data_IF_207114283921
#
_entry.id   IF_207114283921
#
_cell.length_a   1.000
_cell.length_b   1.000
_cell.length_c   1.000
_cell.angle_alpha   90.00
_cell.angle_beta   90.00
_cell.angle_gamma   90.00
#
_symmetry.space_group_name_H-M   'P 1'
#
loop_
_entity.id
_entity.type
_entity.pdbx_description
1 polymer ?
#
# COMPACT_ATOMS: atom_id res chain seq x y z
N UNK A 1 -4.24 -10.40 38.75
CA UNK A 1 -4.79 -9.24 38.40
C UNK A 1 -4.31 -9.06 37.25
N UNK A 2 -4.97 -8.41 36.18
CA UNK A 2 -4.37 -8.31 35.18
C UNK A 2 -3.00 -6.99 35.28
N UNK A 3 -2.16 -7.02 34.69
CA UNK A 3 -1.27 -5.79 34.88
C UNK A 3 -1.50 -4.62 33.99
N UNK A 4 -1.88 -3.36 35.07
CA UNK A 4 -2.15 -1.91 34.77
C UNK A 4 -1.52 -1.10 33.29
N UNK A 5 -2.47 -1.26 32.27
CA UNK A 5 -1.91 -0.94 30.98
C UNK A 5 -0.71 0.39 31.14
N UNK A 6 -1.08 1.02 31.68
CA UNK A 6 -0.71 2.97 32.10
C UNK A 6 0.41 2.35 33.24
N UNK A 7 1.05 1.44 33.53
CA UNK A 7 2.60 1.70 34.65
C UNK A 7 3.21 1.71 34.13
N UNK A 8 3.65 3.00 34.48
CA UNK A 8 4.97 3.74 33.86
C UNK A 8 6.02 3.05 33.95
N UNK A 9 6.68 2.43 35.21
CA UNK A 9 7.72 1.82 34.78
C UNK A 9 7.91 0.53 33.86
N UNK A 10 6.76 -0.09 33.76
CA UNK A 10 6.31 -1.42 32.54
C UNK A 10 6.74 -0.40 31.54
N UNK A 11 5.93 0.91 31.37
CA UNK A 11 6.29 0.96 29.96
C UNK A 11 7.41 1.79 29.53
N UNK A 12 8.07 2.16 30.65
CA UNK A 12 9.85 2.70 29.94
C UNK A 12 10.07 1.04 29.72
N UNK A 13 10.12 0.30 30.51
CA UNK A 13 11.46 -1.16 30.47
C UNK A 13 10.89 -1.58 29.13
N UNK A 14 9.70 -1.67 28.03
CA UNK A 14 9.09 -1.82 26.91
C UNK A 14 9.72 -0.93 25.90
N UNK A 15 10.11 0.52 26.59
CA UNK A 15 10.66 1.44 25.36
C UNK A 15 12.08 1.18 25.42
N UNK A 16 12.43 0.81 26.07
CA UNK A 16 13.89 0.18 26.09
C UNK A 16 14.27 -0.72 25.47
N UNK A 17 13.36 -2.04 25.54
CA UNK A 17 13.52 -2.76 24.62
C UNK A 17 13.12 -2.79 23.13
N UNK A 18 12.55 -1.68 23.15
CA UNK A 18 12.21 -1.60 21.68
C UNK A 18 13.11 -0.37 21.18
N UNK A 19 13.99 -0.13 21.74
CA UNK A 19 14.90 1.07 21.11
C UNK A 19 16.00 0.05 21.11
N UNK A 20 16.46 -0.52 21.73
CA UNK A 20 17.32 -2.10 21.52
C UNK A 20 17.32 -2.67 20.04
N UNK A 21 16.04 -2.62 19.95
CA UNK A 21 15.77 -3.39 18.71
C UNK A 21 15.27 -4.55 18.53
N UNK A 22 15.22 -4.75 19.70
CA UNK A 22 14.39 -6.47 20.43
C UNK A 22 12.99 -6.36 20.24
N UNK A 23 12.34 -7.53 19.80
CA UNK A 23 10.98 -7.83 19.56
C UNK A 23 10.29 -7.83 20.37
N UNK A 24 9.11 -7.15 20.49
CA UNK A 24 7.98 -7.45 21.77
C UNK A 24 7.05 -8.18 21.46
N UNK A 25 6.50 -9.23 22.28
CA UNK A 25 5.67 -9.56 22.37
C UNK A 25 4.35 -9.19 21.87
N UNK A 26 3.27 -9.60 21.43
CA UNK A 26 1.75 -9.14 21.02
C UNK A 26 1.27 -8.86 22.34
N UNK A 27 1.60 -9.55 23.51
CA UNK A 27 0.79 -8.73 25.04
C UNK A 27 1.81 -7.37 25.17
N UNK A 28 2.79 -7.20 25.34
CA UNK A 28 3.71 -6.30 25.52
C UNK A 28 3.53 -5.00 24.11
N UNK A 29 3.40 -5.44 22.89
CA UNK A 29 2.67 -4.65 21.86
C UNK A 29 1.57 -4.30 22.30
N UNK A 30 0.24 -4.73 22.51
CA UNK A 30 -0.94 -4.40 23.44
C UNK A 30 -0.59 -3.31 24.25
N UNK A 31 0.32 -3.54 25.35
CA UNK A 31 0.23 -2.97 26.60
C UNK A 31 1.22 -1.17 25.80
N UNK A 32 2.07 -1.21 24.65
CA UNK A 32 2.55 -0.20 24.64
C UNK A 32 1.51 0.56 23.29
N UNK A 33 1.11 -0.31 22.31
CA UNK A 33 -0.45 0.25 21.87
C UNK A 33 -1.30 1.45 22.50
N UNK A 34 -1.35 0.48 23.58
CA UNK A 34 -3.03 1.40 24.59
C UNK A 34 -2.11 2.20 25.48
N UNK A 35 -1.15 1.91 26.06
CA UNK A 35 -0.41 2.45 27.51
C UNK A 35 -0.05 3.39 27.41
N UNK A 36 0.78 3.95 26.21
CA UNK A 36 1.36 4.90 25.70
C UNK A 36 0.64 6.32 25.29
N UNK A 37 0.77 7.60 25.62
CA UNK A 37 0.11 8.95 24.84
C UNK A 37 0.50 9.11 23.65
N UNK A 38 -0.01 9.39 22.92
CA UNK A 38 0.27 9.50 21.80
C UNK A 38 1.37 10.39 21.09
N UNK A 39 1.73 11.60 21.76
CA UNK A 39 3.00 12.53 21.69
C UNK A 39 4.28 11.35 21.97
N UNK A 40 4.02 11.24 23.41
CA UNK A 40 5.05 10.09 24.10
C UNK A 40 5.33 8.54 22.92
N UNK A 41 4.71 8.13 22.14
CA UNK A 41 4.27 6.89 21.19
C UNK A 41 4.99 7.28 20.01
N UNK A 42 4.73 8.44 19.96
CA UNK A 42 5.71 8.93 18.83
C UNK A 42 6.94 9.93 18.61
N UNK A 43 7.54 10.05 19.82
CA UNK A 43 9.11 10.50 20.19
C UNK A 43 9.25 9.20 20.11
N UNK A 44 9.03 7.99 21.20
CA UNK A 44 9.52 6.34 20.94
C UNK A 44 9.67 6.17 19.19
N UNK A 45 8.84 6.48 18.64
CA UNK A 45 8.92 5.94 17.03
C UNK A 45 9.85 6.61 16.37
N UNK A 46 10.09 7.95 16.91
CA UNK A 46 10.69 8.67 15.90
C UNK A 46 12.75 8.43 16.62
N UNK A 47 12.53 8.20 17.67
CA UNK A 47 13.70 7.46 18.08
C UNK A 47 14.30 6.53 17.46
N UNK A 48 13.46 5.08 16.85
CA UNK A 48 13.56 3.93 16.41
C UNK A 48 13.94 4.61 15.10
N UNK A 49 13.50 5.24 14.28
CA UNK A 49 13.59 5.79 12.80
C UNK A 49 14.81 6.61 12.94
N UNK A 50 14.91 7.72 13.74
CA UNK A 50 16.27 7.86 13.46
C UNK A 50 17.46 6.91 13.71
N UNK A 51 16.92 5.82 14.88
CA UNK A 51 18.22 5.13 14.71
C UNK A 51 18.66 3.94 13.67
N UNK A 52 17.50 3.93 12.96
CA UNK A 52 17.77 2.60 11.09
C UNK A 52 18.31 3.89 10.59
N UNK A 53 17.38 5.60 10.10
CA UNK A 53 17.71 6.35 9.19
C UNK A 53 18.28 7.29 9.66
N UNK A 54 19.75 7.73 10.15
CA UNK A 54 20.12 8.45 11.21
C UNK A 54 19.82 9.99 9.60
N UNK A 55 20.18 9.92 8.73
CA UNK A 55 20.16 11.01 8.08
C UNK A 55 18.69 11.57 7.57
N UNK A 56 18.46 12.41 7.89
CA UNK A 56 17.33 13.73 7.61
C UNK A 56 16.91 13.48 6.33
N UNK A 57 17.22 12.03 5.91
CA UNK A 57 15.90 12.17 4.39
C UNK A 57 14.56 11.22 4.51
N UNK A 58 13.69 11.93 4.00
CA UNK A 58 12.27 11.37 3.32
C UNK A 58 12.06 10.89 2.36
N UNK A 59 12.54 9.81 2.21
CA UNK A 59 11.77 9.34 0.70
C UNK A 59 10.63 8.74 -0.27
N UNK A 60 10.57 9.50 -1.31
CA UNK A 60 9.23 9.04 -2.09
C UNK A 60 9.56 8.59 -3.78
N UNK A 61 8.14 8.11 -4.18
CA UNK A 61 8.59 7.72 -5.46
C UNK A 61 7.84 8.16 -6.16
N UNK A 62 7.98 8.05 -7.66
CA UNK A 62 7.13 9.19 -8.70
C UNK A 62 6.60 7.62 -9.43
N UNK A 63 5.06 7.44 -9.20
CA UNK A 63 4.57 6.19 -9.94
C UNK A 63 3.05 6.24 -10.29
N UNK A 64 2.17 5.56 -10.82
CA UNK A 64 1.07 5.79 -11.48
C UNK A 64 0.30 4.37 -10.74
N UNK A 65 -1.01 4.72 -10.27
CA UNK A 65 -2.15 3.30 -10.12
C UNK A 65 -2.57 2.97 -11.78
N UNK A 66 -2.27 2.01 -11.70
CA UNK A 66 -3.17 1.47 -13.09
C UNK A 66 -3.55 0.09 -12.75
N UNK A 67 -5.21 0.19 -13.13
CA UNK A 67 -6.05 -0.99 -12.79
C UNK A 67 -6.44 -1.23 -14.66
N UNK A 68 -6.03 -2.60 -14.89
CA UNK A 68 -6.20 -2.91 -15.60
C UNK A 68 -7.53 -2.98 -16.15
N UNK A 69 -8.28 -3.49 -14.73
CA UNK A 69 -10.00 -3.85 -15.13
C UNK A 69 -10.38 -3.29 -13.46
N UNK A 70 -11.93 -3.11 -13.65
CA UNK A 70 -12.24 -2.98 -12.41
C UNK A 70 -13.29 -4.16 -12.22
N UNK A 71 -13.76 -5.22 -13.06
CA UNK A 71 -14.14 -6.29 -13.16
C UNK A 71 -13.48 -7.18 -11.54
N UNK A 72 -14.25 -7.75 -11.07
CA UNK A 72 -14.04 -8.41 -9.84
C UNK A 72 -14.93 -9.31 -9.47
N UNK A 73 -14.77 -10.70 -9.27
CA UNK A 73 -15.99 -11.77 -9.00
C UNK A 73 -15.57 -11.88 -6.66
N UNK A 74 -14.72 -10.93 -6.33
CA UNK A 74 -14.75 -11.33 -4.75
C UNK A 74 -14.94 -10.05 -4.19
N UNK A 75 -16.46 -9.41 -4.48
CA UNK A 75 -17.36 -8.41 -4.13
C UNK A 75 -16.56 -7.69 -2.71
N UNK A 76 -15.27 -7.35 -2.47
CA UNK A 76 -15.47 -7.17 -1.28
C UNK A 76 -16.14 -5.92 -0.75
N UNK A 77 -16.55 -6.19 0.67
CA UNK A 77 -17.49 -4.90 1.19
C UNK A 77 -17.28 -3.62 1.41
N UNK A 78 -16.01 -3.69 1.55
CA UNK A 78 -14.50 -2.39 1.55
C UNK A 78 -14.77 -1.65 -0.04
N UNK A 79 -14.80 -2.19 -1.01
CA UNK A 79 -14.30 -1.84 -2.39
C UNK A 79 -15.35 -0.79 -2.94
N UNK A 80 -15.42 0.45 -3.27
CA UNK A 80 -16.12 0.82 -4.11
C UNK A 80 -16.10 1.26 -6.02
N UNK A 81 -14.45 0.40 -5.99
CA UNK A 81 -13.70 0.34 -7.58
C UNK A 81 -14.54 -0.73 -8.49
N UNK A 82 -14.56 -1.84 -7.24
CA UNK A 82 -15.03 -2.65 -8.45
C UNK A 82 -16.26 -2.66 -9.35
N UNK A 83 -16.53 -3.66 -9.93
CA UNK A 83 -17.36 -4.01 -10.89
C UNK A 83 -17.49 -5.37 -11.16
N UNK A 84 -19.54 -5.93 -10.71
CA UNK A 84 -19.39 -7.02 -11.18
C UNK A 84 -19.43 -7.45 -12.46
N UNK A 85 -18.98 -8.84 -12.69
CA UNK A 85 -19.41 -9.53 -14.42
C UNK A 85 -20.31 -9.51 -15.04
N UNK A 86 -20.34 -8.38 -15.99
CA UNK A 86 -21.51 -8.08 -16.75
C UNK A 86 -21.82 -6.25 -16.39
N UNK A 87 -21.59 -6.14 -15.81
CA UNK A 87 -21.97 -4.36 -14.76
C UNK A 87 -21.75 -3.43 -16.60
N UNK A 88 -22.29 -2.73 -16.77
CA UNK A 88 -22.27 -1.93 -17.58
C UNK A 88 -20.94 -0.88 -17.74
N UNK A 89 -20.29 -0.22 -16.29
CA UNK A 89 -19.24 0.18 -15.92
C UNK A 89 -17.69 -0.38 -15.65
N UNK A 90 -18.20 -1.69 -16.38
CA UNK A 90 -17.05 -3.25 -15.88
C UNK A 90 -16.54 -2.55 -17.59
N UNK A 91 -14.44 -2.41 -17.40
CA UNK A 91 -13.93 -2.38 -18.33
C UNK A 91 -12.65 -3.17 -18.17
N UNK A 92 -12.38 -3.45 -19.43
CA UNK A 92 -10.64 -4.03 -19.42
C UNK A 92 -10.28 -3.17 -20.67
N UNK A 93 -9.08 -2.59 -19.88
CA UNK A 93 -7.98 -1.45 -20.48
C UNK A 93 -7.74 -1.98 -21.81
N UNK A 94 -8.33 -1.16 -23.31
CA UNK A 94 -7.48 -1.26 -24.31
C UNK A 94 -5.94 -1.11 -24.26
N UNK A 95 -4.78 -1.65 -24.93
CA UNK A 95 -3.68 -1.74 -24.46
C UNK A 95 -2.95 -0.23 -24.87
N UNK A 96 -3.59 0.12 -25.99
CA UNK A 96 -3.47 1.66 -26.41
C UNK A 96 -2.96 2.55 -25.11
N UNK A 97 -4.31 2.64 -24.52
CA UNK A 97 -4.40 3.36 -23.40
C UNK A 97 -3.68 2.88 -21.91
N UNK A 98 -3.10 1.61 -21.95
CA UNK A 98 -2.32 1.51 -20.79
C UNK A 98 -0.79 2.07 -21.58
N UNK A 99 -0.78 1.73 -22.73
CA UNK A 99 0.50 2.87 -23.32
C UNK A 99 0.50 4.29 -23.29
N UNK A 100 -0.31 4.89 -23.84
CA UNK A 100 -0.74 6.48 -23.26
C UNK A 100 -0.50 6.74 -21.59
N UNK A 101 -0.93 6.22 -21.13
CA UNK A 101 -0.56 6.21 -19.53
C UNK A 101 0.70 5.79 -18.93
N UNK A 102 1.89 4.94 -19.58
CA UNK A 102 2.41 4.91 -19.18
C UNK A 102 3.84 6.32 -20.04
N UNK A 103 3.34 6.19 -21.30
CA UNK A 103 4.09 7.38 -21.67
C UNK A 103 3.89 8.80 -21.14
N UNK A 104 2.67 8.93 -20.38
CA UNK A 104 2.86 9.99 -19.60
C UNK A 104 3.40 10.07 -17.90
N UNK A 105 3.04 8.31 -17.39
CA UNK A 105 4.07 8.33 -16.67
C UNK A 105 5.79 8.92 -16.28
N UNK A 106 5.67 8.34 -17.49
CA UNK A 106 7.59 8.75 -17.66
C UNK A 106 7.53 10.25 -18.14
N UNK A 107 6.77 10.60 -18.84
CA UNK A 107 7.09 12.00 -19.11
C UNK A 107 6.96 13.11 -17.76
N UNK A 108 6.56 12.74 -17.06
CA UNK A 108 6.07 13.18 -15.68
C UNK A 108 7.26 12.84 -14.35
N UNK A 109 8.49 11.87 -15.24
CA UNK A 109 9.10 11.52 -14.08
C UNK A 109 9.07 10.13 -13.36
N UNK A 110 8.22 9.42 -13.65
CA UNK A 110 7.34 8.14 -12.60
C UNK A 110 8.48 7.16 -13.51
N UNK A 111 8.27 6.20 -12.75
CA UNK A 111 9.60 5.15 -12.71
C UNK A 111 9.07 3.85 -13.02
N UNK A 112 7.97 3.65 -12.26
CA UNK A 112 7.17 2.56 -11.93
C UNK A 112 6.06 2.50 -12.30
N UNK A 113 5.06 1.52 -12.29
CA UNK A 113 3.62 1.56 -12.31
C UNK A 113 2.91 0.53 -11.40
N UNK A 114 2.42 0.89 -10.36
CA UNK A 114 1.52 0.20 -9.44
C UNK A 114 0.20 -0.48 -10.05
N UNK A 115 0.32 -1.57 -10.88
CA UNK A 115 -0.59 -1.96 -11.25
C UNK A 115 -0.88 -3.04 -10.69
N UNK A 116 -2.72 -3.11 -10.51
CA UNK A 116 -3.46 -3.94 -9.41
C UNK A 116 -4.78 -3.79 -10.10
N UNK A 117 -5.94 -4.39 -10.34
CA UNK A 117 -7.06 -4.25 -10.51
C UNK A 117 -7.77 -5.53 -9.87
N UNK A 118 -9.10 -5.27 -10.72
CA UNK A 118 -10.41 -6.33 -10.09
C UNK A 118 -9.73 -8.27 -10.47
N UNK A 119 -10.25 -8.93 -9.71
CA UNK A 119 -9.98 -10.69 -9.88
C UNK A 119 -11.42 -10.39 -10.82
N UNK A 120 -10.66 -10.51 -12.60
CA UNK A 120 -11.61 -10.78 -13.33
C UNK A 120 -11.61 -12.37 -14.16
N UNK A 121 -13.08 -12.64 -14.13
CA UNK A 121 -13.03 -14.14 -14.39
C UNK A 121 -12.30 -14.70 -15.24
N UNK A 122 -11.97 -14.00 -16.63
CA UNK A 122 -11.67 -14.66 -17.81
C UNK A 122 -10.18 -14.26 -17.94
N UNK A 123 -9.31 -13.33 -17.69
CA UNK A 123 -8.63 -12.75 -17.78
C UNK A 123 -7.20 -13.47 -16.92
N UNK A 124 -6.41 -14.51 -17.46
CA UNK A 124 -5.51 -15.52 -17.14
C UNK A 124 -3.75 -14.84 -17.10
N UNK A 125 -3.13 -15.72 -16.80
CA UNK A 125 -1.88 -15.47 -16.47
C UNK A 125 -1.21 -15.37 -17.42
N UNK A 126 -1.52 -16.12 -18.88
CA UNK A 126 -0.88 -15.39 -20.13
C UNK A 126 -1.27 -14.02 -20.35
N UNK A 127 -2.52 -13.31 -20.51
CA UNK A 127 -2.40 -12.56 -20.73
C UNK A 127 -2.04 -10.97 -19.82
N UNK A 128 -1.39 -11.43 -18.31
CA UNK A 128 -1.08 -10.76 -18.00
C UNK A 128 0.64 -10.61 -17.78
N UNK A 129 1.02 -12.00 -18.66
CA UNK A 129 2.74 -12.27 -18.95
C UNK A 129 3.10 -11.46 -20.21
N UNK A 130 1.55 -11.57 -21.00
CA UNK A 130 1.54 -11.11 -22.86
C UNK A 130 2.51 -9.18 -21.91
N UNK A 131 0.93 -9.24 -21.62
CA UNK A 131 1.05 -7.40 -21.24
C UNK A 131 2.42 -6.97 -20.59
N UNK A 132 3.07 -7.68 -19.86
CA UNK A 132 4.00 -7.22 -19.05
C UNK A 132 5.49 -7.58 -20.06
N UNK A 133 5.69 -8.56 -20.83
CA UNK A 133 6.28 -8.25 -21.78
C UNK A 133 6.40 -7.64 -23.04
N UNK A 134 5.39 -6.60 -23.03
CA UNK A 134 5.15 -5.73 -24.33
C UNK A 134 5.12 -4.42 -23.43
N UNK A 135 5.04 -4.18 -22.24
CA UNK A 135 5.46 -3.00 -21.34
C UNK A 135 7.37 -2.99 -21.16
N UNK A 136 7.48 -4.20 -21.10
CA UNK A 136 9.12 -4.13 -20.78
C UNK A 136 9.42 -4.03 -22.16
N UNK A 137 9.49 -4.15 -23.35
CA UNK A 137 9.83 -3.63 -24.41
C UNK A 137 10.08 -2.81 -24.85
N UNK A 138 8.94 -2.37 -24.66
CA UNK A 138 8.50 -0.74 -25.36
C UNK A 138 9.08 0.37 -24.19
N UNK A 139 9.02 -0.05 -22.82
CA UNK A 139 9.67 0.81 -21.80
C UNK A 139 10.62 -0.14 -20.67
N UNK A 140 11.38 -0.59 -21.37
CA UNK A 140 12.83 -0.98 -20.24
C UNK A 140 13.32 -0.51 -18.65
N UNK A 141 12.68 0.78 -18.61
CA UNK A 141 12.60 1.74 -17.41
C UNK A 141 11.70 1.27 -16.85
N UNK A 142 10.85 1.16 -16.77
CA UNK A 142 9.68 0.94 -16.01
C UNK A 142 9.21 -0.33 -15.10
N UNK A 143 9.29 -0.33 -13.84
CA UNK A 143 9.14 -1.08 -13.26
C UNK A 143 7.86 -1.29 -12.88
N UNK A 144 7.36 -2.85 -12.86
CA UNK A 144 6.37 -3.37 -12.89
C UNK A 144 6.34 -3.59 -11.06
N UNK A 145 5.11 -3.25 -10.60
CA UNK A 145 5.44 -3.21 -8.92
C UNK A 145 3.81 -3.69 -8.66
N UNK A 146 3.18 -4.86 -8.97
CA UNK A 146 1.62 -5.50 -9.41
C UNK A 146 1.34 -6.63 -9.05
N UNK A 147 0.33 -7.09 -9.40
CA UNK A 147 -0.26 -8.44 -8.77
C UNK A 147 -0.09 -8.74 -7.20
N UNK A 148 -1.27 -7.61 -6.68
CA UNK A 148 -1.13 -8.37 -4.83
C UNK A 148 -1.24 -9.78 -4.82
N UNK A 149 -1.07 -10.30 -3.84
CA UNK A 149 -1.16 -11.66 -3.35
C UNK A 149 -2.57 -12.45 -3.49
N UNK A 150 -4.04 -11.51 -3.36
CA UNK A 150 -4.98 -12.17 -3.50
C UNK A 150 -5.25 -12.27 -5.48
N UNK A 151 -4.77 -11.00 -6.43
CA UNK A 151 -4.78 -11.21 -7.38
C UNK A 151 -3.71 -12.62 -8.26
N UNK A 152 -3.11 -12.96 -7.61
CA UNK A 152 -1.98 -14.30 -7.75
C UNK A 152 -2.44 -15.53 -7.51
N UNK A 153 -3.22 -15.46 -6.42
CA UNK A 153 -3.77 -16.96 -6.01
C UNK A 153 -5.47 -16.85 -6.81
N UNK A 154 -6.00 -15.91 -7.37
CA UNK A 154 -7.39 -16.01 -8.22
C UNK A 154 -6.63 -16.31 -9.47
N UNK A 155 -5.41 -16.12 -9.94
CA UNK A 155 -4.79 -16.51 -11.49
C UNK A 155 -4.26 -17.89 -10.99
N UNK A 156 -4.22 -17.89 -9.57
CA UNK A 156 -3.66 -19.64 -9.58
C UNK A 156 -4.56 -20.55 -9.64
N UNK A 157 -5.94 -20.11 -8.81
CA UNK A 157 -7.16 -20.87 -8.78
C UNK A 157 -7.91 -20.86 -10.31
N UNK A 158 -8.09 -19.92 -11.46
CA UNK A 158 -8.40 -20.02 -12.41
C UNK A 158 -7.85 -20.90 -13.48
N UNK A 159 -6.69 -20.50 -13.43
CA UNK A 159 -5.45 -21.77 -14.46
C UNK A 159 -4.67 -23.00 -13.88
N UNK A 160 -5.88 -23.63 -12.79
CA UNK A 160 -5.46 -24.37 -12.04
C UNK A 160 -3.85 -24.96 -12.03
N UNK A 161 -2.82 -23.66 -11.30
CA UNK A 161 -1.70 -24.06 -11.26
C UNK A 161 -1.19 -23.86 -9.81
N UNK A 162 -0.29 -23.91 -9.63
CA UNK A 162 0.40 -23.27 -8.07
C UNK A 162 0.73 -21.99 -8.21
N UNK A 163 1.02 -21.57 -7.00
CA UNK A 163 1.42 -19.94 -6.77
C UNK A 163 2.66 -19.65 -7.51
N UNK A 164 3.66 -20.78 -7.33
CA UNK A 164 4.63 -20.47 -7.98
C UNK A 164 4.89 -20.50 -8.94
N UNK A 165 3.92 -21.23 -9.66
CA UNK A 165 4.26 -21.37 -11.77
C UNK A 165 3.95 -20.04 -11.90
N UNK A 166 2.90 -19.49 -11.26
CA UNK A 166 2.34 -18.51 -12.09
C UNK A 166 2.86 -17.04 -11.24
N UNK A 167 4.08 -16.94 -10.52
CA UNK A 167 4.64 -15.89 -9.61
C UNK A 167 6.11 -15.92 -10.82
N UNK A 168 6.50 -17.44 -10.95
CA UNK A 168 7.63 -17.53 -12.14
C UNK A 168 7.51 -17.18 -13.66
N UNK A 169 6.28 -17.28 -14.19
CA UNK A 169 5.77 -16.87 -15.52
C UNK A 169 5.76 -15.22 -15.44
N UNK A 170 4.86 -15.18 -14.62
CA UNK A 170 5.02 -13.14 -14.55
C UNK A 170 6.34 -12.66 -14.16
N UNK A 171 7.31 -13.25 -13.15
CA UNK A 171 8.18 -12.93 -12.92
C UNK A 171 9.45 -12.91 -14.76
N UNK A 172 9.23 -13.53 -15.07
CA UNK A 172 10.24 -13.59 -16.36
C UNK A 172 9.19 -12.96 -17.23
N UNK A 173 8.21 -13.11 -17.68
CA UNK A 173 7.56 -11.42 -18.37
C UNK A 173 7.88 -9.81 -17.66
N UNK A 174 8.21 -9.99 -16.82
CA UNK A 174 8.41 -8.60 -16.25
C UNK A 174 8.26 -8.11 -14.83
N UNK A 175 7.44 -8.98 -14.33
CA UNK A 175 7.14 -8.49 -13.07
C UNK A 175 7.99 -8.62 -11.96
N UNK A 176 8.26 -6.92 -11.12
CA UNK A 176 9.74 -7.09 -10.68
C UNK A 176 9.57 -6.76 -9.03
N UNK A 177 8.03 -6.75 -8.70
CA UNK A 177 7.92 -6.53 -7.20
C UNK A 177 6.08 -6.88 -7.45
N UNK A 178 5.54 -7.26 -6.24
CA UNK A 178 4.56 -7.52 -5.32
C UNK A 178 4.29 -6.65 -4.37
N UNK A 179 3.11 -5.53 -4.54
CA UNK A 179 2.45 -4.73 -3.75
C UNK A 179 2.07 -5.15 -2.80
N UNK A 180 1.78 -5.22 -0.92
CA UNK A 180 1.41 -5.78 -0.23
C UNK A 180 -0.34 -5.83 -0.33
N UNK A 181 -1.04 -5.12 -1.21
CA UNK A 181 -2.60 -5.24 -0.90
C UNK A 181 -3.36 -5.97 -1.20
N UNK A 182 -4.52 -6.43 -0.08
CA UNK A 182 -5.25 -7.58 -0.22
C UNK A 182 -4.71 -7.64 1.08
N UNK A 183 -3.72 -7.62 1.83
CA UNK A 183 -3.56 -8.22 3.41
C UNK A 183 -4.81 -7.65 4.28
N UNK A 184 -5.23 -6.06 4.08
CA UNK A 184 -6.37 -5.68 4.57
C UNK A 184 -6.15 -5.91 6.08
N UNK A 185 -6.77 -6.73 6.81
CA UNK A 185 -5.93 -7.07 8.25
C UNK A 185 -5.80 -8.62 8.07
N UNK A 186 -5.01 -9.52 8.23
CA UNK A 186 -4.65 -10.87 8.13
C UNK A 186 -4.87 -11.61 9.21
N UNK A 187 -6.21 -11.42 9.40
CA UNK A 187 -7.24 -12.30 10.86
C UNK A 187 -8.19 -12.81 10.21
N UNK A 188 -8.69 -13.93 9.94
CA UNK A 188 -9.54 -14.80 9.62
C UNK A 188 -10.82 -14.35 9.92
N UNK A 189 -11.14 -13.77 11.12
CA UNK A 189 -12.70 -13.48 11.33
C UNK A 189 -12.71 -12.14 10.69
N UNK A 190 -12.29 -11.35 10.57
CA UNK A 190 -12.61 -9.91 9.89
C UNK A 190 -12.29 -10.12 8.38
N UNK A 191 -11.25 -10.96 8.00
CA UNK A 191 -11.66 -11.17 6.57
C UNK A 191 -12.85 -11.77 5.33
N UNK A 192 -13.34 -12.80 6.25
CA UNK A 192 -14.58 -13.27 6.30
C UNK A 192 -15.70 -12.47 6.31
N UNK A 193 -15.62 -11.14 6.72
CA UNK A 193 -16.90 -10.31 7.44
C UNK A 193 -16.78 -8.74 6.15
N UNK A 194 -15.19 -8.44 5.70
CA UNK A 194 -14.95 -7.28 4.99
C UNK A 194 -14.81 -8.44 3.42
N UNK A 195 -14.44 -9.15 3.52
CA UNK A 195 -14.26 -9.71 2.03
C UNK A 195 -13.95 -11.18 1.99
N UNK A 196 -14.70 -12.10 2.30
CA UNK A 196 -15.20 -13.68 2.52
C UNK A 196 -14.86 -14.26 1.07
N UNK A 197 -15.01 -14.00 0.19
CA UNK A 197 -14.14 -14.36 -1.11
C UNK A 197 -12.68 -14.29 -1.75
N UNK A 198 -12.46 -13.47 -0.80
CA UNK A 198 -10.92 -12.82 -1.07
C UNK A 198 -9.87 -14.11 -0.76
N UNK A 199 -8.63 -13.87 -1.05
CA UNK A 199 -7.52 -14.56 -0.56
C UNK A 199 -7.65 -14.58 1.02
N UNK A 200 -7.68 -16.07 1.61
CA UNK A 200 -7.14 -16.19 3.10
C UNK A 200 -5.98 -15.73 3.96
N UNK A 201 -5.83 -15.16 4.94
CA UNK A 201 -4.69 -15.08 5.40
C UNK A 201 -3.54 -15.95 5.29
N UNK A 202 -3.27 -17.48 5.23
CA UNK A 202 -2.42 -18.40 4.83
C UNK A 202 -2.27 -18.24 2.92
N UNK A 203 -3.31 -17.40 2.57
CA UNK A 203 -2.56 -17.60 1.34
C UNK A 203 -2.37 -16.59 0.81
N UNK A 204 -2.81 -15.42 1.19
CA UNK A 204 -1.78 -14.07 1.06
C UNK A 204 -0.04 -14.15 1.62
N UNK A 205 -0.06 -14.70 2.92
CA UNK A 205 1.23 -15.07 3.24
C UNK A 205 2.24 -15.91 2.53
N UNK A 206 1.14 -17.07 1.65
CA UNK A 206 2.29 -17.91 0.75
C UNK A 206 3.02 -17.68 -0.37
N UNK A 207 1.63 -16.33 -0.88
CA UNK A 207 2.04 -15.59 -1.91
C UNK A 207 3.41 -15.37 -2.06
N UNK A 208 3.45 -14.26 -1.03
CA UNK A 208 4.57 -13.86 -0.19
C UNK A 208 5.88 -14.56 0.11
N UNK A 209 5.81 -15.65 0.35
CA UNK A 209 6.82 -16.83 0.82
C UNK A 209 7.47 -17.11 -0.55
N UNK A 210 6.60 -17.60 -1.53
CA UNK A 210 7.27 -18.10 -2.65
C UNK A 210 7.20 -16.86 -4.04
N UNK A 211 7.11 -15.41 -3.56
CA UNK A 211 7.71 -14.46 -4.18
C UNK A 211 9.41 -14.22 -3.52
N UNK A 212 9.51 -14.20 -2.01
CA UNK A 212 11.22 -14.42 -1.54
C UNK A 212 11.71 -15.18 -2.33
N UNK A 213 11.14 -16.33 -2.16
CA UNK A 213 11.75 -17.61 -2.87
C UNK A 213 12.14 -17.75 -4.48
N UNK A 214 11.85 -17.10 -4.81
CA UNK A 214 12.09 -16.45 -6.30
C UNK A 214 13.19 -15.42 -6.71
N UNK A 215 12.70 -14.58 -5.33
CA UNK A 215 14.16 -13.44 -4.91
C UNK A 215 13.17 -12.20 -5.52
N UNK A 216 12.30 -12.45 -5.35
CA UNK A 216 11.13 -11.02 -5.58
C UNK A 216 11.33 -10.72 -4.70
N UNK A 217 10.29 -9.16 -4.43
CA UNK A 217 10.31 -8.57 -3.16
C UNK A 217 8.98 -7.85 -3.25
N UNK A 218 8.21 -7.06 -2.10
CA UNK A 218 7.42 -6.76 -2.11
C UNK A 218 6.98 -5.85 -0.82
N UNK A 219 5.95 -5.22 -0.67
CA UNK A 219 5.51 -4.55 0.70
C UNK A 219 4.49 -5.33 1.12
N UNK A 220 3.83 -4.69 2.29
CA UNK A 220 2.95 -4.83 3.31
C UNK A 220 2.30 -3.91 3.62
N UNK A 221 1.22 -4.07 3.59
CA UNK A 221 -0.06 -3.27 4.35
C UNK A 221 -0.87 -3.68 5.10
N UNK A 222 -1.69 -2.58 6.06
CA UNK A 222 -2.76 -2.95 6.72
C UNK A 222 -4.02 -1.67 6.16
N UNK A 223 -4.97 -2.07 6.02
CA UNK A 223 -6.43 -1.47 5.86
C UNK A 223 -7.15 -1.46 6.95
N UNK A 224 -6.79 -0.33 8.19
CA UNK A 224 -7.82 -0.54 9.58
C UNK A 224 -8.97 0.48 9.76
N UNK A 225 -9.78 0.23 10.58
CA UNK A 225 -11.03 1.04 10.94
C UNK A 225 -11.76 0.65 10.14
N UNK A 226 -12.84 -1.08 10.10
CA UNK A 226 -13.00 -2.30 9.55
C UNK A 226 -13.99 -2.17 11.35
N UNK A 227 -13.83 -3.82 11.07
CA UNK A 227 -14.67 -4.39 12.59
C UNK A 227 -13.46 -5.06 13.27
N UNK A 228 -11.92 -4.69 13.21
CA UNK A 228 -10.96 -5.39 14.00
C UNK A 228 -11.29 -4.91 15.06
N UNK A 229 -10.25 -5.59 15.91
CA UNK A 229 -9.67 -5.04 17.29
C UNK A 229 -8.05 -4.49 17.46
N UNK A 230 -8.12 -4.20 18.49
CA UNK A 230 -6.68 -3.88 19.04
C UNK A 230 -5.68 -5.13 18.64
N UNK A 231 -5.84 -6.22 19.31
CA UNK A 231 -5.33 -7.36 19.49
C UNK A 231 -5.27 -7.87 18.26
N UNK A 232 -6.54 -8.03 17.01
CA UNK A 232 -6.26 -7.99 15.78
C UNK A 232 -5.38 -7.06 15.28
N UNK A 233 -5.29 -6.04 15.24
CA UNK A 233 -4.16 -5.20 14.39
C UNK A 233 -2.81 -5.57 14.68
N UNK A 234 -2.50 -6.03 16.01
CA UNK A 234 -1.62 -6.53 16.57
C UNK A 234 -1.33 -7.88 16.21
N UNK A 235 -1.78 -8.94 16.22
CA UNK A 235 -1.88 -10.41 15.49
C UNK A 235 -1.58 -9.97 13.91
N UNK A 236 -1.94 -9.02 13.13
CA UNK A 236 -1.87 -8.31 11.77
C UNK A 236 -0.58 -8.05 11.49
N UNK A 237 -0.05 -7.34 12.00
CA UNK A 237 1.56 -6.25 12.82
C UNK A 237 2.36 -8.05 12.69
N UNK A 238 1.84 -9.17 14.03
CA UNK A 238 2.93 -9.99 14.31
C UNK A 238 3.12 -11.07 12.94
N UNK A 239 2.30 -11.20 12.54
CA UNK A 239 2.25 -11.79 11.43
C UNK A 239 3.20 -11.70 9.97
N UNK A 240 3.23 -9.86 9.64
CA UNK A 240 3.78 -9.66 8.96
C UNK A 240 5.72 -9.75 9.81
N UNK A 241 5.28 -9.63 10.59
CA UNK A 241 6.88 -9.45 11.55
C UNK A 241 7.43 -11.15 11.30
N UNK A 242 6.88 -11.37 12.04
CA UNK A 242 7.00 -13.05 11.42
C UNK A 242 7.53 -13.60 10.59
N UNK A 243 6.94 -13.20 9.02
CA UNK A 243 7.22 -13.28 7.54
C UNK A 243 8.42 -12.66 7.21
N UNK A 244 8.46 -11.74 7.56
CA UNK A 244 9.61 -10.94 7.10
C UNK A 244 11.05 -11.45 8.14
N UNK A 245 10.92 -12.02 8.81
CA UNK A 245 12.13 -12.69 9.85
C UNK A 245 12.26 -13.74 9.17
N UNK A 246 11.22 -14.96 8.87
CA UNK A 246 11.23 -16.05 8.21
C UNK A 246 12.12 -15.83 6.56
N UNK A 247 11.41 -14.58 5.86
CA UNK A 247 12.49 -14.55 4.36
C UNK A 247 12.47 -13.11 4.09
N UNK A 248 12.35 -12.14 4.78
CA UNK A 248 12.73 -11.27 4.36
C UNK A 248 12.33 -10.31 3.16
N UNK A 249 11.11 -10.34 2.82
CA UNK A 249 10.14 -10.02 1.91
C UNK A 249 9.54 -8.84 1.29
N UNK A 250 9.35 -8.01 2.67
CA UNK A 250 9.10 -6.95 2.58
C UNK A 250 9.79 -5.64 2.57
N UNK A 251 9.97 -4.39 1.92
CA UNK A 251 10.21 -3.36 2.04
C UNK A 251 10.01 -2.29 2.58
N UNK A 252 8.70 -2.32 2.50
CA UNK A 252 7.95 -1.47 3.46
C UNK A 252 6.71 -1.54 4.45
N UNK A 253 6.41 -1.25 4.90
CA UNK A 253 5.07 -1.31 5.58
C UNK A 253 4.43 0.28 5.25
N UNK A 254 2.93 -0.01 4.94
CA UNK A 254 2.16 0.92 4.53
C UNK A 254 0.91 0.61 5.20
N UNK A 255 0.97 1.52 6.62
CA UNK A 255 -0.51 1.59 7.15
C UNK A 255 -1.47 2.66 6.42
N UNK A 256 -3.23 2.26 6.38
CA UNK A 256 -3.51 2.92 5.79
C UNK A 256 -5.50 2.95 6.64
N UNK A 257 -6.10 3.91 6.68
CA UNK A 257 -7.33 3.95 6.95
C UNK A 257 -8.60 3.45 5.72
N UNK A 258 -9.73 2.82 6.22
CA UNK A 258 -10.63 2.61 5.09
C UNK A 258 -11.70 3.73 5.33
N UNK A 259 -11.83 3.73 3.76
CA UNK A 259 -12.70 5.21 3.36
C UNK A 259 -14.38 4.12 3.30
N UNK A 260 -15.30 4.83 4.01
CA UNK A 260 -16.66 3.92 3.79
C UNK A 260 -17.03 4.32 2.35
N UNK A 261 -16.86 5.99 2.34
CA UNK A 261 -18.22 6.69 1.30
C UNK A 261 -18.19 5.31 0.07
N UNK A 262 -19.58 5.21 -0.71
CA UNK A 262 -19.76 4.49 -1.70
C UNK A 262 -19.45 3.07 -1.84
N UNK A 263 -19.17 2.66 -0.41
CA UNK A 263 -18.55 1.17 -0.64
C UNK A 263 -19.93 0.16 -0.59
N UNK A 264 -20.36 -1.12 -0.57
CA UNK A 264 -21.19 -1.77 -0.49
C UNK A 264 -21.43 -2.15 1.07
N UNK A 265 -20.57 -2.08 1.89
CA UNK A 265 -20.90 -1.56 3.79
C UNK A 265 -21.28 -0.73 4.24
N UNK A 266 -20.95 0.70 3.47
CA UNK A 266 -21.33 2.13 3.85
C UNK A 266 -22.97 1.53 3.12
N UNK A 267 -23.25 1.47 1.99
CA UNK A 267 -24.69 0.81 1.59
C UNK A 267 -26.11 0.15 2.74
N UNK A 268 -25.10 -0.86 2.99
CA UNK A 268 -25.45 -1.74 3.83
C UNK A 268 -26.05 -1.34 5.16
N UNK A 269 -25.23 -0.50 6.01
CA UNK A 269 -25.36 -0.36 7.22
C UNK A 269 -25.15 1.48 7.31
N UNK A 270 -25.77 2.12 6.47
CA UNK A 270 -24.80 3.68 6.46
C UNK A 270 -24.50 4.39 7.73
N UNK A 271 -25.59 4.41 8.49
CA UNK A 271 -25.51 4.80 10.22
C UNK A 271 -24.13 4.15 10.84
N UNK A 272 -24.03 3.17 10.84
CA UNK A 272 -22.56 2.53 11.17
C UNK A 272 -21.09 3.30 10.61
N UNK A 273 -21.25 3.41 9.29
CA UNK A 273 -19.88 3.19 8.77
C UNK A 273 -20.04 5.03 7.74
N UNK A 274 -20.86 5.76 8.44
CA UNK A 274 -20.86 6.96 8.34
C UNK A 274 -20.55 7.42 9.62
N UNK A 275 -20.55 6.97 10.19
CA UNK A 275 -19.90 7.39 12.08
C UNK A 275 -18.53 7.17 12.45
N UNK A 276 -17.87 6.35 11.31
CA UNK A 276 -16.87 5.20 11.31
C UNK A 276 -15.78 5.74 11.33
N UNK A 277 -15.34 6.77 10.78
CA UNK A 277 -14.60 7.02 10.18
C UNK A 277 -13.05 7.48 11.33
N UNK A 278 -12.16 7.04 10.95
CA UNK A 278 -10.96 7.05 12.00
C UNK A 278 -10.51 8.28 12.43
N UNK A 279 -9.84 8.67 13.92
CA UNK A 279 -9.44 10.12 13.60
C UNK A 279 -7.97 9.78 13.55
N UNK A 280 -7.28 11.29 12.64
CA UNK A 280 -6.03 11.46 12.44
C UNK A 280 -5.14 10.77 13.94
N UNK A 281 -5.82 11.21 15.04
CA UNK A 281 -4.68 10.53 16.00
C UNK A 281 -4.66 9.12 16.09
N UNK A 282 -5.80 8.47 15.76
CA UNK A 282 -6.20 7.09 15.60
C UNK A 282 -4.91 6.55 14.06
N UNK A 283 -4.88 7.57 13.55
CA UNK A 283 -3.96 7.04 12.07
C UNK A 283 -2.70 6.70 12.82
N UNK A 284 -2.39 7.99 13.30
CA UNK A 284 -0.90 8.84 13.86
C UNK A 284 -0.50 7.13 14.80
N UNK A 285 -0.89 6.92 15.80
CA UNK A 285 -1.14 5.96 16.24
C UNK A 285 -1.12 4.97 16.10
N UNK A 286 -1.39 4.43 15.20
CA UNK A 286 -1.25 2.89 14.17
C UNK A 286 0.13 2.84 13.27
N UNK A 287 0.02 4.40 12.68
CA UNK A 287 1.94 4.65 12.38
C UNK A 287 3.07 4.32 13.57
N UNK A 288 2.89 5.18 14.30
CA UNK A 288 4.03 4.77 15.33
C UNK A 288 4.34 4.12 15.99
N UNK A 289 3.41 2.83 16.52
CA UNK A 289 3.35 1.79 16.96
C UNK A 289 3.64 0.64 15.77
N UNK A 290 3.29 1.18 14.40
CA UNK A 290 3.66 0.02 13.42
C UNK A 290 5.71 0.02 12.73
N UNK A 291 6.51 1.57 13.53
CA UNK A 291 7.13 1.45 13.08
C UNK A 291 8.07 1.12 14.38
N UNK A 292 7.38 1.08 16.20
CA UNK A 292 7.93 0.24 17.02
C UNK A 292 7.98 -1.08 17.09
N UNK A 293 6.45 -1.77 16.21
CA UNK A 293 6.57 -3.19 16.56
C UNK A 293 7.41 -3.97 15.72
N UNK A 294 7.46 -3.26 14.37
CA UNK A 294 8.17 -3.83 13.19
C UNK A 294 9.33 -3.85 13.02
N UNK A 295 10.07 -4.16 14.05
CA UNK A 295 11.49 -3.49 14.26
C UNK A 295 12.26 -3.95 13.30
N UNK A 296 11.94 -5.35 12.71
CA UNK A 296 12.70 -5.89 11.45
C UNK A 296 11.77 -5.70 10.13
N UNK A 297 11.37 -4.62 9.94
CA UNK A 297 10.51 -3.79 8.69
C UNK A 297 11.71 -2.31 8.97
N UNK A 298 12.73 -2.23 7.54
CA UNK A 298 13.26 -1.03 7.44
C UNK A 298 12.43 0.46 7.30
N UNK A 299 11.32 0.55 6.20
CA UNK A 299 10.92 1.94 6.19
C UNK A 299 9.31 1.45 6.09
N UNK A 300 8.67 2.47 7.14
CA UNK A 300 7.15 3.00 7.03
C UNK A 300 6.90 3.80 6.65
N UNK A 301 5.93 4.04 5.36
CA UNK A 301 5.29 4.90 4.93
C UNK A 301 3.89 5.36 5.34
N UNK A 302 3.93 6.87 5.71
CA UNK A 302 3.03 7.77 5.65
C UNK A 302 1.92 7.89 4.54
N UNK A 303 0.44 7.37 4.61
CA UNK A 303 0.01 7.24 3.69
C UNK A 303 -1.26 8.86 3.59
N UNK A 304 -0.55 9.27 2.42
CA UNK A 304 -1.14 10.72 2.48
C UNK A 304 -2.31 10.65 1.34
N UNK A 305 -2.39 9.61 0.45
CA UNK A 305 -3.62 9.08 -0.33
C UNK A 305 -4.90 9.30 0.24
N UNK A 306 -4.73 8.87 1.24
CA UNK A 306 -5.88 8.56 2.53
C UNK A 306 -5.72 9.39 3.38
N UNK A 307 -4.75 10.23 4.08
CA UNK A 307 -4.47 11.19 4.86
C UNK A 307 -4.09 12.46 5.10
N UNK A 308 -4.30 12.81 3.29
CA UNK A 308 -3.44 13.85 3.10
C UNK A 308 -2.28 14.64 3.63
N UNK A 309 -1.41 15.98 2.90
CA UNK A 309 -0.50 15.87 3.26
C UNK A 309 -0.28 16.24 4.35
N UNK A 310 -0.88 17.21 4.98
CA UNK A 310 -0.72 17.85 6.42
C UNK A 310 -0.73 16.69 7.48
N UNK A 311 -1.59 15.88 7.45
CA UNK A 311 -1.72 14.14 8.17
C UNK A 311 -0.17 13.40 8.24
N UNK A 312 0.12 13.22 6.64
CA UNK A 312 1.61 12.78 6.47
C UNK A 312 2.93 13.68 7.11
N UNK A 313 2.81 14.86 6.86
CA UNK A 313 3.78 15.90 7.69
C UNK A 313 3.92 15.64 8.98
N UNK A 314 2.87 15.51 9.62
CA UNK A 314 3.14 15.22 11.53
C UNK A 314 3.18 13.71 11.33
N UNK A 315 2.80 12.39 10.34
CA UNK A 315 3.71 11.30 10.38
C UNK A 315 4.92 10.52 10.60
N UNK A 316 5.81 11.99 9.64
CA UNK A 316 7.60 12.15 9.52
C UNK A 316 7.93 12.09 11.07
N UNK A 317 7.25 13.07 12.16
CA UNK A 317 7.56 12.93 13.43
C UNK A 317 6.90 11.94 14.48
N UNK A 318 6.41 10.77 13.69
CA UNK A 318 6.01 9.88 14.39
C UNK A 318 6.60 8.63 13.68
N UNK A 319 7.49 8.88 13.34
CA UNK A 319 8.54 7.36 12.80
C UNK A 319 8.40 7.16 11.43
N UNK A 320 7.66 7.50 10.27
CA UNK A 320 7.83 7.42 9.22
C UNK A 320 9.15 7.91 8.41
N UNK A 321 9.51 7.34 7.92
CA UNK A 321 10.94 7.42 6.88
C UNK A 321 10.40 7.55 5.48
N UNK A 322 9.25 7.72 5.16
CA UNK A 322 8.55 7.69 3.41
C UNK A 322 7.32 8.22 3.25
N UNK A 323 7.17 9.35 2.14
CA UNK A 323 6.34 10.48 1.88
C UNK A 323 5.30 9.14 1.49
N UNK A 324 5.81 8.27 0.84
CA UNK A 324 4.62 7.43 -0.59
C UNK A 324 5.02 7.85 -1.75
N UNK A 325 3.88 7.05 -2.81
CA UNK A 325 4.03 7.69 -3.97
C UNK A 325 3.15 8.59 -4.15
N UNK A 326 3.82 9.65 -5.36
CA UNK A 326 3.17 10.70 -5.63
C UNK A 326 1.92 10.80 -6.78
N UNK A 327 1.68 9.62 -6.79
CA UNK A 327 0.28 8.77 -7.25
C UNK A 327 -0.34 9.48 -8.37
N UNK A 328 0.34 9.52 -9.55
CA UNK A 328 -0.08 10.33 -10.87
C UNK A 328 -1.35 9.54 -11.12
N UNK A 329 -2.22 8.89 -10.87
CA UNK A 329 -3.72 8.19 -10.95
C UNK A 329 -4.17 7.56 -9.99
N UNK A 330 -4.97 8.02 -9.26
CA UNK A 330 -5.50 6.64 -8.03
C UNK A 330 -7.04 6.92 -8.09
N UNK A 331 -7.74 5.79 -8.46
CA UNK A 331 -9.10 5.04 -9.11
C UNK A 331 -9.59 4.68 -7.73
N UNK A 332 -8.84 3.70 -6.70
CA UNK A 332 -9.57 3.25 -5.54
C UNK A 332 -10.07 3.77 -4.66
N UNK A 333 -9.04 4.43 -4.02
CA UNK A 333 -9.50 5.06 -2.76
C UNK A 333 -10.36 6.62 -3.45
N UNK A 334 -10.33 7.02 -4.43
CA UNK A 334 -10.95 8.22 -5.33
C UNK A 334 -12.52 7.47 -5.03
N UNK A 335 -12.82 6.25 -5.60
CA UNK A 335 -14.34 5.67 -5.82
C UNK A 335 -14.98 6.15 -4.56
N UNK A 336 -14.13 5.86 -3.48
CA UNK A 336 -14.84 5.84 -1.98
C UNK A 336 -14.83 7.22 -1.58
N UNK A 337 -14.37 8.39 -2.89
CA UNK A 337 -14.58 9.96 -2.45
C UNK A 337 -13.41 10.27 -1.57
N UNK A 338 -12.50 9.70 -1.23
CA UNK A 338 -11.38 10.19 -0.86
C UNK A 338 -10.21 10.24 -1.95
N UNK A 339 -10.10 11.94 -1.92
CA UNK A 339 -8.99 12.02 -2.96
C UNK A 339 -8.38 13.11 -2.24
N UNK A 340 -6.87 13.27 -2.38
CA UNK A 340 -6.10 13.74 -1.97
C UNK A 340 -4.91 14.09 -2.91
N UNK A 341 -5.19 14.94 -4.03
CA UNK A 341 -4.19 15.19 -5.32
C UNK A 341 -2.78 15.39 -5.06
N UNK A 342 -1.73 15.39 -4.89
CA UNK A 342 -0.59 16.58 -4.97
C UNK A 342 0.22 16.25 -5.92
N UNK A 343 0.75 17.19 -6.30
CA UNK A 343 1.96 17.57 -6.82
C UNK A 343 3.43 16.63 -6.31
N UNK A 344 4.64 16.53 -7.15
CA UNK A 344 6.07 16.35 -6.69
C UNK A 344 6.52 17.45 -5.97
N UNK A 345 6.15 18.91 -6.05
CA UNK A 345 6.21 20.14 -5.35
C UNK A 345 5.84 19.92 -4.05
N UNK A 346 4.25 19.53 -4.48
CA UNK A 346 4.03 19.69 -2.79
C UNK A 346 4.52 18.54 -1.62
N UNK A 347 4.64 17.59 -2.46
CA UNK A 347 4.97 16.29 -1.89
C UNK A 347 6.72 16.90 -0.66
N UNK A 348 7.28 17.03 -1.97
CA UNK A 348 8.81 17.88 -1.30
C UNK A 348 8.80 19.18 -0.59
N UNK A 349 7.93 19.77 -0.34
CA UNK A 349 7.63 21.52 0.30
C UNK A 349 7.15 20.55 1.77
N UNK A 350 6.07 20.06 1.57
CA UNK A 350 5.70 19.36 2.95
C UNK A 350 7.09 18.56 4.03
N UNK A 351 7.64 17.68 3.12
CA UNK A 351 9.04 17.41 3.48
C UNK A 351 9.86 17.99 4.34
N UNK A 352 10.33 19.70 3.63
CA UNK A 352 11.49 20.66 3.99
C UNK A 352 10.34 20.78 4.88
N UNK A 353 9.36 21.50 5.12
CA UNK A 353 8.51 21.59 5.98
C UNK A 353 8.75 20.76 7.20
N UNK A 354 8.50 19.97 7.51
CA UNK A 354 8.81 19.08 8.15
C UNK A 354 10.47 19.22 8.91
N UNK A 355 11.19 19.71 7.87
CA UNK A 355 12.60 19.10 8.51
C UNK A 355 13.56 18.42 7.91
N UNK A 356 12.72 17.65 6.87
CA UNK A 356 13.74 16.50 6.10
C UNK A 356 14.37 16.78 4.76
N UNK A 357 14.94 16.45 4.05
CA UNK A 357 15.80 16.60 3.15
C UNK A 357 14.37 15.25 2.38
N UNK A 358 13.88 15.78 1.37
CA UNK A 358 13.12 14.91 -0.05
C UNK A 358 14.15 14.09 -0.57
N UNK A 359 14.22 12.73 -0.73
CA UNK A 359 14.97 12.18 -1.79
C UNK A 359 14.25 10.97 -2.75
N UNK A 360 14.17 11.45 -4.01
CA UNK A 360 13.24 10.00 -4.63
C UNK A 360 13.79 8.80 -4.81
N UNK A 361 13.22 7.81 -5.05
CA UNK A 361 13.41 6.71 -4.33
C UNK A 361 12.80 5.44 -5.51
N UNK A 362 13.71 4.09 -5.93
CA UNK A 362 13.19 2.88 -6.63
C UNK A 362 12.13 2.50 -5.56
N UNK A 363 11.69 1.62 -6.04
CA UNK A 363 11.07 0.09 -5.30
C UNK A 363 11.66 -0.60 -4.17
N UNK A 364 13.12 -0.79 -4.07
CA UNK A 364 14.18 -0.73 -3.35
C UNK A 364 14.68 0.12 -2.39
N UNK A 365 13.64 1.13 -2.30
CA UNK A 365 14.21 2.44 -1.94
C UNK A 365 16.14 3.06 -2.16
N UNK A 366 15.95 2.56 -3.11
CA UNK A 366 17.64 2.92 -3.86
C UNK A 366 17.25 4.74 -4.35
N UNK A 367 18.05 5.61 -4.09
CA UNK A 367 18.25 6.66 -4.34
C UNK A 367 17.85 7.05 -5.99
N UNK A 368 17.25 7.82 -6.52
CA UNK A 368 16.78 8.23 -7.84
C UNK A 368 17.28 9.58 -7.79
N UNK A 369 18.43 9.87 -8.70
CA UNK A 369 19.14 10.93 -8.62
C UNK A 369 18.42 11.40 -9.69
N UNK A 370 18.23 11.44 -11.00
CA UNK A 370 17.53 11.70 -12.12
C UNK A 370 16.57 11.07 -12.54
N UNK A 371 15.28 11.93 -12.78
CA UNK A 371 14.19 11.12 -13.12
C UNK A 371 14.13 10.90 -14.58
N UNK A 372 14.08 9.96 -15.20
CA UNK A 372 13.91 9.44 -16.75
C UNK A 372 13.77 10.41 -17.61
N UNK A 373 14.81 10.67 -18.68
CA UNK A 373 14.04 11.36 -19.40
C UNK A 373 13.09 10.73 -20.64
N UNK A 374 12.34 11.52 -21.46
CA UNK A 374 11.84 10.54 -22.38
C UNK A 374 12.27 9.54 -23.27
N UNK A 375 11.62 9.12 -23.99
CA UNK A 375 12.14 8.45 -25.14
C UNK A 375 13.11 9.35 -26.18
N UNK A 376 12.78 10.76 -26.36
CA UNK A 376 13.23 11.72 -26.91
C UNK A 376 14.64 12.26 -26.02
N UNK A 377 15.08 11.82 -24.60
CA UNK A 377 16.31 12.62 -24.10
C UNK A 377 15.77 13.85 -23.25
N UNK A 378 14.31 14.15 -23.47
CA UNK A 378 13.67 15.73 -22.78
C UNK A 378 13.69 14.92 -21.35
N UNK A 379 13.46 16.24 -20.38
CA UNK A 379 13.14 16.02 -19.02
C UNK A 379 11.68 16.11 -18.90
N UNK A 380 11.37 15.60 -17.78
CA UNK A 380 9.40 15.78 -17.53
C UNK A 380 9.01 17.03 -17.45
N UNK A 381 8.05 17.22 -17.60
CA UNK A 381 7.29 19.13 -18.20
C UNK A 381 6.64 18.63 -16.64
N UNK A 382 6.83 19.43 -16.07
CA UNK A 382 5.67 19.87 -14.79
C UNK A 382 4.50 20.19 -15.58
N UNK A 383 3.43 19.27 -15.22
CA UNK A 383 1.77 19.65 -15.70
C UNK A 383 1.16 19.64 -14.68
N UNK A 384 0.12 20.53 -14.45
CA UNK A 384 -0.56 20.13 -13.06
C UNK A 384 -1.43 18.63 -13.14
N UNK A 385 -1.49 18.05 -11.78
CA UNK A 385 -2.38 16.77 -12.29
C UNK A 385 -3.74 17.02 -12.85
N UNK A 386 -3.92 16.68 -13.88
CA UNK A 386 -4.81 17.03 -14.28
C UNK A 386 -6.00 15.73 -13.61
N UNK A 387 -7.55 15.74 -12.86
CA UNK A 387 -8.34 15.00 -12.20
C UNK A 387 -8.80 14.50 -13.57
N UNK A 388 -8.94 13.71 -13.91
CA UNK A 388 -9.06 12.72 -14.95
C UNK A 388 -11.07 12.38 -14.29
N UNK A 389 -12.13 13.02 -14.57
CA UNK A 389 -13.38 12.81 -14.37
C UNK A 389 -13.75 13.82 -15.97
N UNK A 390 -13.56 12.69 -16.90
CA UNK A 390 -14.28 12.66 -18.18
C UNK A 390 -15.19 11.88 -18.51
N UNK A 391 -16.23 11.48 -17.92
CA UNK A 391 -16.95 10.67 -18.99
C UNK A 391 -17.44 11.48 -20.20
N UNK A 392 -17.03 11.02 -21.13
CA UNK A 392 -17.72 11.38 -22.13
C UNK A 392 -19.04 11.25 -22.30
N UNK A 393 -19.69 12.32 -22.15
CA UNK A 393 -21.46 12.55 -22.25
C UNK A 393 -21.71 12.41 -24.13
N UNK A 394 -21.98 11.24 -24.31
CA UNK A 394 -22.35 10.70 -25.69
C UNK A 394 -23.57 11.68 -26.05
N UNK A 395 -23.49 12.55 -26.89
CA UNK A 395 -24.78 13.44 -27.44
C UNK A 395 -25.03 12.70 -28.56
N UNK A 396 -26.30 12.42 -28.12
CA UNK A 396 -27.15 11.90 -28.94
C UNK A 396 -27.90 12.79 -30.30
N UNK A 397 -27.47 12.33 -31.66
CA UNK A 397 -28.71 12.99 -32.31
C UNK A 397 -28.43 11.55 -33.15
#
# INVERSE_FOLDING_TARGET
>A
MPADPHDPLRLSELAETALAGEALTPAEGLAVYRGFELPSLGLLADSIRFAKHPEKKVTYIVDRNLNPTNVCVTDCGFCAFYRSPGDAEGYVLPREVIYQKIEATIALGGIQLLLQGGHHPRLRTAWFAELFRDIKRRYPVIWIHGMSPPEITHLAKVDKRSVREVLLELQQAGLDSIPGGGAEILVERVRKIIAPKKATTEEWLEVMRQAAAIGMRGTATMMFGTVETDEERIEHLTRVRDLQAECGVFTAFIPWTFQPENTPMQQADPERWSASKLSVAEYLRTLAFARIYLHNVDHVQSSFVTQGLKTCQVGLAMGADDFGSAMLEENVVSSAGCSHPASIAEIERHIKDAGFVPQRRNMLYQPVETPPTDRFGRPPRERAVVSAVGVAEGTSR
#
